data_IF_436567005775
#
_entry.id   IF_436567005775
#
_cell.length_a   1.000
_cell.length_b   1.000
_cell.length_c   1.000
_cell.angle_alpha   90.00
_cell.angle_beta   90.00
_cell.angle_gamma   90.00
#
_symmetry.space_group_name_H-M   'P 1'
#
loop_
_entity.id
_entity.type
_entity.pdbx_description
1 polymer ?
#
# COMPACT_ATOMS: atom_id res chain seq x y z
N UNK A 1 3.60 -1.11 -24.79
CA UNK A 1 3.24 -1.39 -23.10
C UNK A 1 1.88 -1.75 -22.67
N UNK A 2 0.63 -2.70 -22.44
CA UNK A 2 -0.08 -2.64 -21.87
C UNK A 2 0.15 -1.74 -20.13
N UNK A 3 -0.37 -0.61 -19.66
CA UNK A 3 -0.63 -0.01 -18.67
C UNK A 3 -1.40 -1.08 -18.00
N UNK A 4 -1.10 -1.81 -17.49
CA UNK A 4 -1.46 -2.53 -16.14
C UNK A 4 -1.89 -1.93 -14.97
N UNK A 5 -2.91 -2.26 -14.44
CA UNK A 5 -2.81 -1.30 -12.78
C UNK A 5 -2.87 -2.93 -12.03
N UNK A 6 -2.08 -2.90 -11.11
CA UNK A 6 -2.00 -3.83 -10.35
C UNK A 6 -2.60 -3.25 -8.66
N UNK A 7 -3.78 -3.82 -8.00
CA UNK A 7 -4.29 -3.88 -7.05
C UNK A 7 -4.11 -4.57 -5.52
N UNK A 8 -3.53 -3.93 -4.61
CA UNK A 8 -3.00 -4.33 -3.81
C UNK A 8 -4.01 -3.70 -2.51
N UNK A 9 -4.34 -4.92 -1.54
CA UNK A 9 -4.94 -4.90 -0.34
C UNK A 9 -4.48 -5.56 0.71
N UNK A 10 -4.45 -4.55 1.89
CA UNK A 10 -3.44 -5.11 3.17
C UNK A 10 -4.73 -4.95 3.97
N UNK A 11 -4.99 -6.05 4.93
CA UNK A 11 -5.68 -5.90 5.71
C UNK A 11 -5.48 -6.51 7.61
N UNK A 12 -5.72 -6.08 8.40
CA UNK A 12 -5.21 -6.57 9.33
C UNK A 12 -6.06 -5.31 10.81
N UNK A 13 -5.79 -6.25 12.13
CA UNK A 13 -5.99 -5.34 13.28
C UNK A 13 -4.93 -4.39 13.42
N UNK A 14 -5.30 -3.51 14.53
CA UNK A 14 -4.93 -2.54 15.30
C UNK A 14 -3.68 -3.20 16.25
N UNK A 15 -2.38 -2.73 15.58
CA UNK A 15 -1.35 -2.79 16.49
C UNK A 15 -0.24 -3.82 15.66
N UNK A 16 -0.66 -4.58 14.54
CA UNK A 16 -0.04 -5.23 13.28
C UNK A 16 0.58 -5.14 12.57
N UNK A 17 1.32 -3.27 12.40
CA UNK A 17 1.91 -2.95 11.78
C UNK A 17 1.63 -3.10 10.02
N UNK A 18 0.48 -3.14 9.38
CA UNK A 18 -0.69 -3.08 8.59
C UNK A 18 -0.28 -1.51 7.57
N UNK A 19 -0.27 -0.72 8.91
CA UNK A 19 -0.16 1.18 7.99
C UNK A 19 1.72 0.47 8.03
N UNK A 20 2.54 0.42 8.73
CA UNK A 20 4.01 0.23 8.54
C UNK A 20 4.10 -0.30 6.69
N UNK A 21 3.83 -1.57 6.63
CA UNK A 21 3.71 -2.75 5.90
C UNK A 21 3.28 -1.90 4.48
N UNK A 22 2.30 -1.42 4.65
CA UNK A 22 1.88 -0.33 3.45
C UNK A 22 2.96 0.85 2.92
N UNK A 23 3.58 1.77 4.11
CA UNK A 23 4.55 2.60 3.61
C UNK A 23 5.73 2.06 3.29
N UNK A 24 6.42 0.61 3.73
CA UNK A 24 7.43 0.01 3.18
C UNK A 24 6.99 -0.53 1.64
N UNK A 25 6.13 -0.83 1.61
CA UNK A 25 5.65 -1.72 -0.14
C UNK A 25 5.25 -0.23 -0.98
N UNK A 26 4.75 0.69 -0.40
CA UNK A 26 4.92 2.05 -1.99
C UNK A 26 5.92 2.39 -1.95
N UNK A 27 6.89 2.78 -0.78
CA UNK A 27 8.49 3.46 -1.31
C UNK A 27 9.37 2.27 -2.05
N UNK A 28 9.15 1.31 -2.13
CA UNK A 28 10.23 0.21 -2.59
C UNK A 28 9.41 0.24 -4.28
N UNK A 29 7.81 0.40 -4.39
CA UNK A 29 7.54 0.42 -5.51
C UNK A 29 7.78 1.88 -6.61
N UNK A 30 7.50 2.81 -5.82
CA UNK A 30 7.99 4.36 -6.57
C UNK A 30 9.58 3.86 -6.49
N UNK A 31 10.78 3.45 -5.89
CA UNK A 31 12.00 2.96 -6.15
C UNK A 31 12.31 2.11 -7.36
N UNK A 32 11.73 1.58 -7.54
CA UNK A 32 11.32 0.24 -8.52
C UNK A 32 11.17 1.03 -10.14
N UNK A 33 10.46 2.93 -9.86
CA UNK A 33 10.32 3.33 -10.78
C UNK A 33 8.73 3.31 -10.92
N UNK A 34 7.76 2.62 -10.56
CA UNK A 34 6.27 2.70 -10.52
C UNK A 34 5.71 3.79 -10.10
N UNK A 35 4.20 3.95 -11.04
CA UNK A 35 3.57 5.07 -10.34
C UNK A 35 2.61 4.70 -9.21
N UNK A 36 2.53 5.05 -8.05
CA UNK A 36 2.02 4.20 -6.92
C UNK A 36 1.10 4.76 -5.74
N UNK A 37 -0.38 4.97 -6.01
CA UNK A 37 -1.24 5.12 -5.43
C UNK A 37 -1.62 4.51 -3.66
N UNK A 38 -1.52 5.60 -2.98
CA UNK A 38 -1.86 4.53 -1.24
C UNK A 38 -3.08 5.07 -1.06
N UNK A 39 -4.18 4.45 -0.69
CA UNK A 39 -5.13 4.44 0.02
C UNK A 39 -5.40 3.90 1.63
N UNK A 40 -5.54 4.44 2.63
CA UNK A 40 -6.09 3.77 4.01
C UNK A 40 -7.61 4.16 4.41
N UNK A 41 -7.99 3.18 5.42
CA UNK A 41 -9.73 3.26 5.51
C UNK A 41 -8.76 2.81 7.49
N UNK A 42 -8.99 3.77 8.19
CA UNK A 42 -8.95 3.59 9.36
C UNK A 42 -10.53 3.57 9.74
N UNK A 43 -10.64 2.42 10.39
CA UNK A 43 -11.52 1.54 11.60
C UNK A 43 -11.89 2.85 12.74
N UNK A 44 -12.53 4.00 12.74
CA UNK A 44 -12.68 4.85 13.51
C UNK A 44 -13.41 3.71 14.71
N UNK A 45 -12.42 4.14 15.59
CA UNK A 45 -13.14 3.19 17.03
C UNK A 45 -14.29 3.89 17.92
#
# INVERSE_FOLDING_TARGET
MENTITNILLVGVGGQGILLASEILSEAFMLAGYDVKKSEIHGMS
#
